data_IF_725576442683
#
_entry.id   IF_725576442683
#
_cell.length_a   1.000
_cell.length_b   1.000
_cell.length_c   1.000
_cell.angle_alpha   90.00
_cell.angle_beta   90.00
_cell.angle_gamma   90.00
#
_symmetry.space_group_name_H-M   'P 1'
#
loop_
_entity.id
_entity.type
_entity.pdbx_description
1 polymer ?
#
# COMPACT_ATOMS: atom_id res chain seq x y z
N UNK A 1 13.73 5.10 22.27
CA UNK A 1 12.47 5.10 20.99
C UNK A 1 12.02 6.34 21.03
N UNK A 2 11.30 7.02 20.23
CA UNK A 2 10.46 8.09 20.14
C UNK A 2 9.29 7.94 19.95
N UNK A 3 8.40 6.86 19.37
CA UNK A 3 7.43 6.62 19.04
C UNK A 3 6.73 5.70 20.42
N UNK A 4 5.60 6.02 20.97
CA UNK A 4 5.22 5.87 21.98
C UNK A 4 4.30 4.11 21.58
N UNK A 5 3.99 3.38 22.69
CA UNK A 5 3.03 2.43 22.49
C UNK A 5 2.23 2.04 21.62
N UNK A 6 0.91 2.91 21.90
CA UNK A 6 -0.01 3.36 21.51
C UNK A 6 0.16 3.89 19.73
N UNK A 7 1.59 4.14 19.09
CA UNK A 7 1.26 4.23 17.64
C UNK A 7 1.70 2.93 17.07
N UNK A 8 1.86 1.66 17.77
CA UNK A 8 1.75 0.66 17.07
C UNK A 8 0.70 -0.14 16.62
N UNK A 9 -0.12 0.03 18.22
CA UNK A 9 -1.65 -0.48 18.16
C UNK A 9 -2.39 0.59 16.80
N UNK A 10 -1.75 1.53 16.36
CA UNK A 10 -2.26 2.54 15.34
C UNK A 10 -1.68 2.58 13.91
N UNK A 11 -0.03 2.13 14.21
CA UNK A 11 0.16 1.10 12.70
C UNK A 11 -0.39 0.21 12.48
N UNK A 12 -1.19 -0.79 13.03
CA UNK A 12 -2.00 -1.96 13.05
C UNK A 12 -2.82 -1.69 11.97
N UNK A 13 -4.35 -0.65 13.37
CA UNK A 13 -5.37 -0.28 12.68
C UNK A 13 -4.95 0.55 10.97
N UNK A 14 -4.02 1.25 11.16
CA UNK A 14 -3.88 1.99 10.19
C UNK A 14 -3.76 0.62 8.57
N UNK A 15 -2.82 -0.35 8.43
CA UNK A 15 -2.62 -1.36 7.84
C UNK A 15 -4.20 -1.47 7.25
N UNK A 16 -4.87 -2.08 8.58
CA UNK A 16 -6.54 -2.74 8.13
C UNK A 16 -7.53 -1.57 7.54
N UNK A 17 -6.85 -0.28 7.67
CA UNK A 17 -7.54 0.79 7.02
C UNK A 17 -7.23 1.15 5.61
N UNK A 18 -5.65 0.62 5.44
CA UNK A 18 -5.25 1.47 4.22
C UNK A 18 -5.54 0.05 3.03
N UNK A 19 -5.33 -0.98 3.72
CA UNK A 19 -5.28 -2.14 2.85
C UNK A 19 -7.23 -2.46 2.38
N UNK A 20 -7.85 -2.00 3.06
CA UNK A 20 -9.50 -2.09 2.58
C UNK A 20 -10.07 -0.72 1.52
N UNK A 21 -8.77 0.85 2.05
CA UNK A 21 -8.85 1.57 1.24
C UNK A 21 -8.75 1.29 -0.28
N UNK A 22 -7.63 0.63 -0.09
CA UNK A 22 -6.37 0.23 -1.64
C UNK A 22 -7.45 -0.77 -2.57
N UNK A 23 -7.60 -2.12 -2.05
CA UNK A 23 -8.58 -2.74 -2.14
C UNK A 23 -9.87 -1.99 -2.65
N UNK A 24 -10.47 -1.15 -2.10
CA UNK A 24 -11.60 -0.29 -2.29
C UNK A 24 -11.40 0.15 -3.52
N UNK A 25 -10.18 0.71 -3.51
CA UNK A 25 -10.34 1.56 -4.72
C UNK A 25 -10.41 0.84 -5.95
N UNK A 26 -9.80 -0.57 -5.99
CA UNK A 26 -9.58 -1.66 -7.72
C UNK A 26 -10.82 -1.73 -7.51
N UNK A 27 -11.71 -1.95 -6.65
CA UNK A 27 -13.34 -2.43 -6.80
C UNK A 27 -14.17 -1.72 -7.07
N UNK A 28 -14.17 -0.63 -6.64
CA UNK A 28 -14.79 0.59 -7.13
C UNK A 28 -14.46 1.03 -8.63
N UNK A 29 -13.33 1.31 -9.21
CA UNK A 29 -12.88 1.12 -10.09
C UNK A 29 -13.68 0.37 -11.35
N UNK A 30 -13.22 -1.07 -10.76
CA UNK A 30 -13.95 -2.03 -11.57
C UNK A 30 -15.42 -1.86 -11.41
N UNK A 31 -16.13 -1.74 -10.34
CA UNK A 31 -17.48 -1.26 -10.45
C UNK A 31 -17.90 -0.39 -11.09
N UNK A 32 -17.54 0.38 -11.42
CA UNK A 32 -18.44 1.50 -11.64
C UNK A 32 -18.13 1.67 -13.32
N UNK A 33 -16.96 0.72 -13.96
CA UNK A 33 -16.87 0.46 -15.48
C UNK A 33 -17.87 -0.58 -15.81
N UNK A 34 -18.98 -1.17 -14.64
CA UNK A 34 -19.87 -2.22 -14.98
C UNK A 34 -19.12 -3.90 -14.86
N UNK A 35 -18.10 -3.96 -14.67
CA UNK A 35 -17.70 -5.43 -13.80
C UNK A 35 -18.41 -5.83 -12.48
N UNK A 36 -18.23 -7.27 -12.65
CA UNK A 36 -18.71 -7.94 -11.70
C UNK A 36 -17.06 -8.31 -11.00
N UNK A 37 -16.93 -7.70 -10.05
CA UNK A 37 -16.10 -7.47 -8.82
C UNK A 37 -16.16 -7.86 -7.42
N UNK A 38 -15.72 -8.98 -7.14
CA UNK A 38 -15.41 -9.72 -5.52
C UNK A 38 -14.14 -9.13 -4.98
N UNK A 39 -14.69 -8.14 -3.87
CA UNK A 39 -14.33 -7.60 -2.80
C UNK A 39 -13.73 -8.59 -1.50
N UNK A 40 -12.30 -8.58 -1.42
CA UNK A 40 -11.70 -9.58 -0.13
C UNK A 40 -10.73 -8.59 0.28
N UNK A 41 -10.31 -8.90 1.12
CA UNK A 41 -9.27 -8.10 2.58
C UNK A 41 -7.90 -7.78 1.98
N UNK A 42 -7.53 -8.22 0.86
CA UNK A 42 -5.86 -8.31 0.45
C UNK A 42 -5.80 -8.48 -0.96
N UNK A 43 -7.23 -8.79 -1.97
CA UNK A 43 -7.24 -8.97 -3.34
C UNK A 43 -8.79 -9.16 -3.66
N UNK A 44 -9.02 -8.22 -4.65
CA UNK A 44 -10.10 -7.76 -5.79
C UNK A 44 -10.33 -9.08 -6.88
N UNK A 45 -11.47 -10.04 -6.85
CA UNK A 45 -11.35 -10.85 -8.31
C UNK A 45 -12.57 -10.63 -9.31
N UNK A 46 -11.41 -10.46 -10.62
CA UNK A 46 -13.02 -9.75 -11.74
C UNK A 46 -13.90 -11.29 -12.02
N UNK A 47 -14.99 -11.12 -11.96
CA UNK A 47 -16.01 -12.74 -12.26
C UNK A 47 -16.66 -12.14 -13.70
N UNK A 48 -16.31 -11.45 -14.28
CA UNK A 48 -16.37 -11.07 -15.69
C UNK A 48 -15.59 -10.61 -16.31
N UNK A 49 -15.48 -10.56 -17.61
CA UNK A 49 -14.04 -10.34 -18.51
C UNK A 49 -14.50 -8.55 -18.62
N UNK A 50 -12.70 -8.40 -18.63
CA UNK A 50 -13.18 -7.17 -18.99
C UNK A 50 -11.70 -6.63 -19.73
N UNK A 51 -11.94 -5.62 -20.92
CA UNK A 51 -10.88 -5.25 -21.63
C UNK A 51 -9.71 -4.81 -21.23
N UNK A 52 -8.35 -5.15 -22.08
CA UNK A 52 -6.90 -4.96 -20.86
C UNK A 52 -6.84 -3.02 -20.75
N UNK A 53 -7.38 -2.56 -21.33
CA UNK A 53 -7.53 -0.77 -20.78
C UNK A 53 -7.89 -0.55 -19.20
N UNK A 54 -9.41 -1.72 -19.83
CA UNK A 54 -10.42 -0.69 -18.18
C UNK A 54 -9.70 -1.96 -17.21
N UNK A 55 -9.10 -2.86 -17.40
CA UNK A 55 -8.20 -3.45 -15.83
C UNK A 55 -7.07 -3.18 -15.83
N UNK A 56 -6.38 -2.34 -16.74
CA UNK A 56 -5.40 -1.49 -16.39
C UNK A 56 -5.83 -0.17 -15.29
N UNK A 57 -6.67 0.29 -15.94
CA UNK A 57 -7.76 1.61 -14.72
C UNK A 57 -7.76 0.93 -13.48
N UNK A 58 -8.67 -0.36 -13.46
CA UNK A 58 -9.23 -0.33 -12.55
C UNK A 58 -8.11 -1.46 -11.45
N UNK A 59 -6.76 -2.07 -12.11
CA UNK A 59 -5.94 -2.35 -11.78
C UNK A 59 -4.79 -0.93 -10.92
N UNK A 60 -4.76 -0.05 -11.65
CA UNK A 60 -4.21 0.92 -11.09
C UNK A 60 -4.61 1.83 -10.38
N UNK A 61 -5.76 2.24 -9.53
CA UNK A 61 -6.68 2.77 -8.83
C UNK A 61 -6.06 2.11 -7.70
N UNK A 62 -5.99 1.37 -6.70
CA UNK A 62 -4.93 0.93 -5.54
C UNK A 62 -3.58 1.70 -5.16
N UNK A 63 -3.25 1.16 -5.81
CA UNK A 63 -1.69 1.68 -6.19
C UNK A 63 -1.72 3.59 -6.08
N UNK A 64 -2.66 3.45 -7.07
CA UNK A 64 -2.77 5.88 -7.26
C UNK A 64 -3.26 6.17 -5.86
N UNK A 65 -4.50 5.46 -4.89
CA UNK A 65 -4.34 6.13 -4.13
C UNK A 65 -3.95 5.76 -3.00
N UNK A 66 -3.34 4.71 -2.81
CA UNK A 66 -1.97 4.18 -1.62
C UNK A 66 -0.89 5.41 -1.67
N UNK A 67 -0.63 5.90 -3.10
CA UNK A 67 0.67 6.83 -2.98
C UNK A 67 -0.04 8.07 -2.71
N UNK A 68 -1.86 8.49 -3.44
CA UNK A 68 -2.01 9.59 -2.95
C UNK A 68 -2.14 9.77 -0.99
N UNK A 69 -2.99 8.85 -0.66
CA UNK A 69 -2.46 8.69 1.17
C UNK A 69 -1.68 8.91 1.04
N UNK A 70 -0.02 8.54 1.23
CA UNK A 70 1.26 8.52 1.48
C UNK A 70 1.76 9.76 1.06
N UNK A 71 1.48 10.55 0.22
CA UNK A 71 1.72 11.98 0.12
C UNK A 71 1.03 12.96 0.98
N UNK A 72 -0.29 12.32 1.07
CA UNK A 72 -0.79 13.60 1.88
C UNK A 72 -0.13 13.62 3.48
N UNK A 73 0.03 12.05 3.99
CA UNK A 73 0.40 12.02 5.00
C UNK A 73 1.83 12.56 5.61
N UNK A 74 3.15 12.20 4.54
CA UNK A 74 4.01 12.79 4.16
C UNK A 74 3.69 14.38 4.58
N UNK A 75 3.16 15.06 4.15
CA UNK A 75 2.79 16.30 4.07
C UNK A 75 2.26 17.01 5.72
N UNK A 76 1.65 15.79 6.53
CA UNK A 76 1.05 15.92 7.40
C UNK A 76 2.54 15.97 8.52
N UNK A 77 2.97 15.11 8.34
CA UNK A 77 4.46 14.46 9.27
C UNK A 77 5.42 15.94 9.03
N UNK A 78 5.41 16.48 8.11
CA UNK A 78 6.58 17.44 7.04
C UNK A 78 5.82 18.38 8.20
N UNK A 79 4.63 19.01 8.16
CA UNK A 79 4.15 20.43 8.72
C UNK A 79 4.31 20.30 10.25
N UNK A 80 3.74 18.73 11.25
CA UNK A 80 3.06 19.39 12.25
C UNK A 80 3.53 18.09 12.92
N UNK A 81 4.52 17.48 11.95
CA UNK A 81 4.99 16.24 12.92
C UNK A 81 4.23 14.82 13.71
N UNK A 82 2.68 14.75 13.11
CA UNK A 82 2.14 13.99 13.53
C UNK A 82 2.31 12.24 13.22
N UNK A 83 2.52 11.73 14.32
CA UNK A 83 2.87 10.13 14.34
C UNK A 83 1.91 9.33 13.42
N UNK A 84 0.56 9.77 13.96
CA UNK A 84 -0.26 9.00 13.14
C UNK A 84 -0.48 8.61 11.44
N UNK A 85 0.06 10.30 11.08
CA UNK A 85 0.49 10.02 9.66
C UNK A 85 1.58 9.87 9.17
N UNK A 86 2.10 9.82 10.39
CA UNK A 86 3.70 8.86 9.52
C UNK A 86 3.13 6.92 9.71
N UNK A 87 2.21 6.51 10.56
CA UNK A 87 2.01 5.21 10.36
C UNK A 87 1.11 5.10 8.62
N UNK A 88 0.38 6.04 8.21
CA UNK A 88 -0.38 6.11 7.01
C UNK A 88 0.94 5.90 5.83
N UNK A 89 1.65 7.06 5.99
CA UNK A 89 2.63 6.96 5.41
C UNK A 89 4.10 5.53 5.24
N UNK A 90 4.42 5.20 6.49
CA UNK A 90 4.81 3.76 6.51
C UNK A 90 4.13 2.97 5.70
N UNK A 91 2.72 2.42 6.31
CA UNK A 91 2.08 1.10 5.10
C UNK A 91 1.87 1.49 4.06
N UNK A 92 1.79 2.76 3.49
CA UNK A 92 1.96 3.01 2.30
C UNK A 92 3.28 2.40 1.43
N UNK A 93 4.71 3.07 2.16
CA UNK A 93 5.86 2.90 1.56
C UNK A 93 6.26 0.66 1.73
N UNK A 94 5.35 0.35 3.09
CA UNK A 94 5.23 -1.09 3.34
C UNK A 94 4.93 -1.94 2.08
N UNK A 95 3.32 -1.67 2.37
CA UNK A 95 2.50 -2.61 1.22
C UNK A 95 3.09 -2.19 -0.09
N UNK A 96 3.83 -1.23 -0.19
CA UNK A 96 4.12 -1.32 -1.77
C UNK A 96 5.48 -2.29 -1.97
N UNK A 97 6.54 -1.92 -0.93
CA UNK A 97 7.46 -2.85 -1.25
C UNK A 97 7.09 -4.71 -0.49
N UNK A 98 6.11 -4.55 -0.05
CA UNK A 98 6.25 -5.85 -0.36
C UNK A 98 5.21 -6.56 -1.20
N UNK A 99 4.97 -5.69 -1.63
CA UNK A 99 4.09 -6.11 -3.37
C UNK A 99 5.22 -6.28 -4.38
N UNK A 100 5.72 -5.20 -4.15
CA UNK A 100 7.14 -5.29 -5.53
C UNK A 100 7.86 -6.43 -5.12
N UNK A 101 8.10 -7.16 -3.59
CA UNK A 101 9.16 -8.14 -3.82
C UNK A 101 8.34 -9.41 -3.95
N UNK A 102 6.99 -9.46 -3.76
CA UNK A 102 6.04 -10.47 -4.43
C UNK A 102 6.01 -10.67 -5.42
N UNK A 103 5.97 -9.27 -6.47
CA UNK A 103 6.52 -9.18 -7.77
C UNK A 103 7.49 -10.22 -8.30
N UNK A 104 8.16 -10.73 -7.51
CA UNK A 104 9.21 -12.01 -8.02
C UNK A 104 8.49 -12.92 -8.58
N UNK A 105 7.28 -13.37 -8.09
CA UNK A 105 6.65 -14.63 -8.49
C UNK A 105 5.24 -14.24 -9.16
N UNK A 106 4.51 -13.13 -8.82
CA UNK A 106 3.70 -13.06 -9.57
C UNK A 106 3.41 -11.21 -9.72
N UNK A 107 3.09 -11.14 -10.79
CA UNK A 107 2.85 -9.20 -11.21
C UNK A 107 1.73 -8.69 -10.13
N UNK A 108 2.56 -7.78 -9.28
CA UNK A 108 1.99 -6.85 -8.43
C UNK A 108 0.83 -6.00 -9.13
N UNK A 109 0.08 -4.88 -8.89
CA UNK A 109 -0.67 -3.89 -9.34
C UNK A 109 0.19 -2.97 -10.43
N UNK A 110 1.18 -2.43 -9.87
CA UNK A 110 2.14 -1.56 -10.57
C UNK A 110 2.99 -2.15 -11.75
N UNK A 111 3.44 -3.56 -11.34
CA UNK A 111 3.84 -4.24 -12.12
C UNK A 111 2.68 -4.57 -13.40
N UNK A 112 1.70 -5.04 -12.98
CA UNK A 112 0.67 -4.91 -14.72
C UNK A 112 0.34 -4.03 -15.23
N UNK A 113 0.20 -2.54 -14.56
CA UNK A 113 0.09 -1.42 -15.08
C UNK A 113 1.76 -1.03 -15.76
N UNK A 114 2.84 -1.34 -15.07
CA UNK A 114 3.66 -1.22 -16.05
C UNK A 114 4.27 -1.71 -17.58
N UNK A 115 3.83 -2.96 -17.26
CA UNK A 115 3.66 -4.22 -18.79
C UNK A 115 2.84 -3.80 -19.48
N UNK A 116 1.44 -3.06 -19.01
CA UNK A 116 0.49 -2.75 -20.04
C UNK A 116 1.07 -1.74 -21.02
N UNK A 117 1.60 -0.92 -20.51
CA UNK A 117 2.46 0.43 -20.56
C UNK A 117 3.53 -0.12 -21.67
N UNK A 118 3.95 -1.49 -21.56
CA UNK A 118 5.87 -1.69 -22.37
C UNK A 118 6.87 -1.11 -21.59
N UNK A 119 6.39 -0.70 -20.49
CA UNK A 119 7.67 -0.24 -19.66
C UNK A 119 8.16 -1.49 -18.65
N UNK A 120 8.22 -2.68 -18.89
CA UNK A 120 8.53 -3.66 -18.67
C UNK A 120 8.60 -3.83 -17.33
N UNK A 121 8.59 -5.35 -16.23
CA UNK A 121 7.89 -5.62 -15.22
C UNK A 121 8.26 -4.33 -13.76
N UNK A 122 9.33 -4.51 -13.82
CA UNK A 122 10.15 -3.48 -12.49
C UNK A 122 9.75 -1.93 -13.06
N UNK A 123 9.71 -1.28 -13.99
CA UNK A 123 9.80 0.18 -13.76
C UNK A 123 8.98 0.87 -12.81
N UNK A 124 7.41 0.79 -13.03
CA UNK A 124 6.38 0.99 -12.18
C UNK A 124 6.73 0.55 -10.24
N UNK A 125 7.48 -0.41 -10.17
CA UNK A 125 7.29 -1.28 -8.75
C UNK A 125 8.47 -0.21 -8.27
N UNK A 126 9.19 -0.53 -8.91
CA UNK A 126 10.77 0.27 -8.35
C UNK A 126 10.33 1.75 -7.81
N UNK A 127 9.80 2.38 -9.00
CA UNK A 127 9.60 3.89 -9.53
C UNK A 127 8.71 4.24 -7.06
N UNK A 128 7.50 3.68 -7.49
CA UNK A 128 6.47 3.59 -6.42
C UNK A 128 7.64 3.33 -5.14
N UNK A 129 7.62 2.73 -4.98
CA UNK A 129 8.52 2.06 -3.63
C UNK A 129 9.75 2.95 -3.45
N UNK A 130 10.63 3.13 -4.35
CA UNK A 130 11.61 4.15 -3.75
C UNK A 130 11.46 5.49 -3.69
N UNK A 131 10.29 6.07 -4.04
CA UNK A 131 9.99 7.39 -3.75
C UNK A 131 9.52 7.23 -2.27
N UNK A 132 8.14 6.29 -2.45
CA UNK A 132 7.65 6.31 -1.10
C UNK A 132 8.80 5.95 0.04
N UNK A 133 9.58 5.22 -0.11
CA UNK A 133 10.65 4.80 1.36
C UNK A 133 11.60 5.92 1.14
N UNK A 134 11.60 7.35 0.39
CA UNK A 134 12.48 8.04 0.76
C UNK A 134 12.00 9.15 1.22
N UNK A 135 10.23 9.09 1.03
CA UNK A 135 9.72 10.15 2.10
C UNK A 135 9.25 9.62 3.64
N UNK A 136 9.46 8.57 3.71
CA UNK A 136 9.54 7.49 5.44
C UNK A 136 10.52 7.74 5.61
N UNK A 137 12.15 8.09 4.43
CA UNK A 137 13.40 8.70 5.24
C UNK A 137 13.31 9.88 5.64
N UNK A 138 12.81 10.72 4.58
CA UNK A 138 12.28 12.19 5.50
C UNK A 138 11.54 12.18 6.20
N UNK A 139 10.48 12.08 6.63
CA UNK A 139 9.64 11.99 7.52
C UNK A 139 10.31 11.35 9.03
N UNK A 140 10.79 10.57 8.80
CA UNK A 140 11.81 9.69 10.40
C UNK A 140 12.83 10.80 10.53
N UNK A 141 13.61 11.42 9.61
CA UNK A 141 14.51 12.33 10.19
C UNK A 141 13.66 13.72 10.73
N UNK A 142 12.30 13.74 9.96
CA UNK A 142 11.84 14.97 10.92
C UNK A 142 11.08 14.87 12.08
N UNK A 143 10.74 13.79 12.35
CA UNK A 143 10.40 12.72 13.74
C UNK A 143 11.66 12.38 14.69
N UNK A 144 13.13 12.77 14.16
CA UNK A 144 14.09 12.04 14.90
C UNK A 144 13.97 10.43 15.43
N UNK A 145 13.39 9.65 14.22
CA UNK A 145 13.11 8.43 14.86
C UNK A 145 14.59 7.69 14.59
N UNK A 146 15.01 6.88 15.62
CA UNK A 146 16.12 5.82 15.43
C UNK A 146 15.85 4.65 15.02
N UNK A 147 16.76 4.16 14.74
CA UNK A 147 16.79 2.81 14.41
C UNK A 147 15.97 1.15 14.76
N UNK A 148 15.80 1.78 16.29
CA UNK A 148 14.97 0.70 17.38
C UNK A 148 13.33 1.09 16.58
N UNK A 149 12.82 2.18 16.40
CA UNK A 149 11.77 3.04 16.27
C UNK A 149 11.43 2.07 14.40
N UNK A 150 12.22 2.36 14.00
CA UNK A 150 12.50 1.74 12.97
C UNK A 150 12.13 -0.13 12.94
N UNK A 151 12.93 -0.67 13.25
CA UNK A 151 12.70 -1.96 13.44
C UNK A 151 11.69 -2.63 14.22
N UNK A 152 10.79 -1.86 14.70
CA UNK A 152 9.62 -2.19 15.56
C UNK A 152 8.48 -1.89 14.59
N UNK A 153 8.59 -0.77 13.78
CA UNK A 153 7.85 -0.30 12.60
C UNK A 153 7.80 -2.02 12.31
N UNK A 154 8.58 -2.08 11.78
CA UNK A 154 9.07 -3.57 10.68
C UNK A 154 8.29 -4.80 10.95
N UNK A 155 8.41 -5.35 11.87
CA UNK A 155 8.04 -6.17 12.92
C UNK A 155 6.88 -5.80 12.86
N UNK A 156 6.44 -4.80 13.48
CA UNK A 156 4.62 -5.06 13.36
C UNK A 156 3.92 -4.75 12.55
N UNK A 157 4.38 -4.25 11.33
CA UNK A 157 3.98 -4.00 9.89
C UNK A 157 4.07 -5.66 8.84
N UNK A 158 5.40 -6.34 9.41
CA UNK A 158 5.12 -7.17 8.84
C UNK A 158 4.23 -8.43 9.72
N UNK A 159 3.92 -8.24 10.52
CA UNK A 159 2.95 -9.53 11.33
C UNK A 159 1.26 -8.39 11.08
N UNK A 160 1.29 -7.32 10.80
CA UNK A 160 0.12 -6.60 10.00
C UNK A 160 -0.15 -7.37 8.76
N UNK A 161 0.60 -6.78 8.08
CA UNK A 161 0.35 -7.45 6.20
C UNK A 161 0.23 -9.29 6.27
N UNK A 162 1.31 -10.06 7.17
CA UNK A 162 0.71 -11.13 7.58
C UNK A 162 -0.62 -11.79 8.08
N UNK A 163 -0.90 -11.18 9.03
CA UNK A 163 -2.46 -11.27 9.39
C UNK A 163 -3.71 -10.65 8.49
N UNK A 164 -3.31 -9.72 7.61
CA UNK A 164 -4.70 -9.46 6.54
C UNK A 164 -4.59 -10.07 5.32
N UNK A 165 -2.75 -10.58 5.00
CA UNK A 165 -3.19 -12.29 4.00
C UNK A 165 -3.65 -13.20 4.66
N UNK A 166 -3.55 -13.51 5.88
CA UNK A 166 -3.47 -14.37 6.53
C UNK A 166 -5.34 -14.57 6.94
N UNK A 167 -5.65 -13.93 6.91
CA UNK A 167 -7.79 -13.62 7.11
C UNK A 167 -8.18 -13.54 5.90
N UNK A 168 -7.80 -12.95 4.77
CA UNK A 168 -8.33 -12.95 3.46
C UNK A 168 -8.95 -14.46 2.96
N UNK A 169 -8.09 -15.49 3.31
CA UNK A 169 -8.50 -16.76 3.18
C UNK A 169 -9.59 -17.34 3.77
N UNK A 170 -10.11 -16.69 4.62
CA UNK A 170 -11.75 -17.03 5.33
C UNK A 170 -12.72 -15.84 4.71
N UNK A 171 -11.92 -15.04 3.72
CA UNK A 171 -13.13 -13.52 3.05
C UNK A 171 -13.61 -14.34 1.31
N UNK A 172 -12.17 -15.05 0.99
CA UNK A 172 -12.24 -15.09 -0.44
C UNK A 172 -11.37 -16.34 -0.55
#
# INVERSE_FOLDING_TARGET
MKLKPSFFVWLVVVFFITNLLHEGAHWLAGSAMGFDMQFGLNVVRYNSPAEPWQRMVADAAGPAFTILQGLVAYVLVKRHGHTIAFAFLYTAAFSRLTAALVSVLHPNDEARVSMYWGLGKWTLPVLVTAGLIALVVAASKRLALGWKDQLLCYVVASLAVSAIVGLDRFVL
#
